data_IF_039527078881
#
_entry.id   IF_039527078881
#
_cell.length_a   1.000
_cell.length_b   1.000
_cell.length_c   1.000
_cell.angle_alpha   90.00
_cell.angle_beta   90.00
_cell.angle_gamma   90.00
#
_symmetry.space_group_name_H-M   'P 1'
#
loop_
_entity.id
_entity.type
_entity.pdbx_description
1 polymer ?
#
# COMPACT_ATOMS: atom_id res chain seq x y z
N UNK A 1 -38.78 51.87 31.33
CA UNK A 1 -37.61 51.01 31.63
C UNK A 1 -37.40 49.69 31.10
N UNK A 2 -37.76 49.13 29.81
CA UNK A 2 -37.51 47.68 29.51
C UNK A 2 -36.32 46.98 29.63
N UNK A 3 -36.14 45.73 30.68
CA UNK A 3 -34.75 45.40 30.39
C UNK A 3 -35.16 43.68 30.09
N UNK A 4 -34.79 43.05 28.82
CA UNK A 4 -34.90 42.33 28.05
C UNK A 4 -33.69 41.27 28.46
N UNK A 5 -33.93 40.42 29.27
CA UNK A 5 -33.21 39.07 29.61
C UNK A 5 -32.86 38.40 28.79
N UNK A 6 -31.98 38.16 27.68
CA UNK A 6 -32.38 36.85 26.41
C UNK A 6 -31.52 35.74 27.07
N UNK A 7 -32.01 34.87 26.81
CA UNK A 7 -32.17 33.44 27.01
C UNK A 7 -30.72 32.98 26.51
N UNK A 8 -29.24 32.35 27.14
CA UNK A 8 -28.46 31.31 26.37
C UNK A 8 -28.38 30.07 26.46
N UNK A 9 -29.05 28.84 25.84
CA UNK A 9 -29.07 27.86 25.83
C UNK A 9 -27.61 27.62 24.89
N UNK A 10 -26.41 27.20 25.74
CA UNK A 10 -25.53 26.48 24.63
C UNK A 10 -25.76 25.57 24.41
N UNK A 11 -26.26 24.65 23.14
CA UNK A 11 -25.94 23.43 23.14
C UNK A 11 -24.13 22.99 22.39
N UNK A 12 -24.25 21.95 23.30
CA UNK A 12 -23.45 20.96 23.30
C UNK A 12 -23.45 20.59 21.85
N UNK A 13 -22.51 20.96 21.12
CA UNK A 13 -22.13 20.52 19.81
C UNK A 13 -21.21 19.31 20.24
N UNK A 14 -21.32 18.04 20.46
CA UNK A 14 -20.84 17.01 20.38
C UNK A 14 -19.76 16.95 19.33
N UNK A 15 -18.60 17.35 18.87
CA UNK A 15 -17.83 17.12 17.87
C UNK A 15 -17.31 15.73 17.74
N UNK A 16 -17.52 14.84 17.23
CA UNK A 16 -17.51 13.86 16.91
C UNK A 16 -16.35 13.66 15.88
N UNK A 17 -15.63 14.27 16.02
CA UNK A 17 -13.78 14.42 15.50
C UNK A 17 -13.47 12.59 15.34
N UNK A 18 -14.34 11.80 14.70
CA UNK A 18 -13.27 11.19 14.09
C UNK A 18 -12.49 11.30 13.32
N UNK A 19 -11.05 11.45 14.45
CA UNK A 19 -10.10 11.08 13.36
C UNK A 19 -9.94 10.98 12.27
N UNK A 20 -10.28 11.13 11.07
CA UNK A 20 -9.53 10.62 9.64
C UNK A 20 -7.75 10.53 10.04
N UNK A 21 -7.91 9.19 10.19
CA UNK A 21 -6.61 8.26 10.61
C UNK A 21 -6.03 8.54 8.83
N UNK A 22 -5.04 9.85 8.44
CA UNK A 22 -4.58 9.50 7.28
C UNK A 22 -3.98 8.31 6.38
N UNK A 23 -4.23 7.88 5.68
CA UNK A 23 -3.75 6.56 4.89
C UNK A 23 -2.54 7.04 5.29
N UNK A 24 -1.98 7.63 5.36
CA UNK A 24 -0.35 7.80 5.69
C UNK A 24 0.47 7.25 6.81
N UNK A 25 -0.42 7.51 7.34
CA UNK A 25 -0.41 6.82 9.16
C UNK A 25 -0.72 5.51 9.15
N UNK A 26 -1.68 5.10 8.48
CA UNK A 26 -2.34 3.40 8.66
C UNK A 26 -0.92 2.56 7.43
N UNK A 27 -0.71 3.01 6.81
CA UNK A 27 0.42 2.38 5.73
C UNK A 27 1.55 2.00 6.43
N UNK A 28 2.32 3.13 7.57
CA UNK A 28 3.18 2.81 8.06
C UNK A 28 3.48 1.10 8.72
N UNK A 29 4.58 0.97 8.92
CA UNK A 29 4.29 -0.18 9.34
C UNK A 29 4.45 -1.77 8.57
N UNK A 30 4.77 -2.66 9.12
CA UNK A 30 4.90 -4.40 8.41
C UNK A 30 3.64 -5.14 7.53
N UNK A 31 3.84 -5.37 6.34
CA UNK A 31 2.47 -5.87 5.63
C UNK A 31 2.68 -6.98 5.01
N UNK A 32 2.08 -8.69 5.40
CA UNK A 32 2.64 -9.73 4.61
C UNK A 32 1.31 -10.10 3.84
N UNK A 33 1.92 -10.34 2.68
CA UNK A 33 0.46 -10.78 1.53
C UNK A 33 0.40 -11.97 1.46
N UNK A 34 -0.97 -12.44 1.18
CA UNK A 34 -1.71 -13.55 1.09
C UNK A 34 -0.28 -14.14 0.06
N UNK A 35 -0.28 -15.32 0.10
CA UNK A 35 0.37 -16.49 -0.46
C UNK A 35 -0.13 -16.61 -1.88
N UNK A 36 0.13 -16.33 -3.21
CA UNK A 36 -0.66 -16.58 -3.95
C UNK A 36 0.47 -17.67 -5.35
N UNK A 37 -0.02 -17.71 -5.97
CA UNK A 37 0.53 -18.46 -7.59
C UNK A 37 0.79 -17.48 -8.44
N UNK A 38 2.48 -17.63 -8.96
CA UNK A 38 2.81 -16.93 -9.66
C UNK A 38 4.05 -17.54 -10.56
N UNK A 39 3.91 -17.44 -11.70
CA UNK A 39 4.82 -18.54 -13.13
C UNK A 39 5.04 -20.12 -12.53
N UNK A 40 3.99 -20.87 -12.13
CA UNK A 40 4.24 -21.97 -11.23
C UNK A 40 4.45 -21.97 -10.06
N UNK A 41 5.19 -21.01 -9.58
CA UNK A 41 5.57 -21.41 -8.05
C UNK A 41 4.67 -19.99 -7.18
N UNK A 42 4.84 -20.80 -5.78
CA UNK A 42 3.80 -19.32 -4.94
C UNK A 42 4.92 -18.29 -4.18
N UNK A 43 4.75 -17.22 -4.21
CA UNK A 43 4.89 -15.76 -3.73
C UNK A 43 4.08 -15.23 -2.83
N UNK A 44 5.38 -14.61 -2.09
CA UNK A 44 4.80 -13.90 -0.83
C UNK A 44 5.46 -12.61 -0.68
N UNK A 45 5.26 -11.84 -0.56
CA UNK A 45 5.79 -10.46 -0.19
C UNK A 45 5.50 -9.90 1.15
N UNK A 46 6.88 -9.40 2.12
CA UNK A 46 6.54 -9.02 2.68
C UNK A 46 7.16 -7.23 2.56
N UNK A 47 6.37 -6.43 2.99
CA UNK A 47 6.56 -4.88 2.41
C UNK A 47 6.50 -4.25 4.31
N UNK A 48 7.56 -3.35 4.10
CA UNK A 48 7.38 -2.29 5.28
C UNK A 48 7.44 -1.11 4.46
N UNK A 49 6.47 -0.23 5.35
CA UNK A 49 6.83 1.42 4.97
C UNK A 49 6.95 2.14 6.43
N UNK A 50 8.07 2.83 6.00
CA UNK A 50 7.94 4.26 7.40
C UNK A 50 7.59 4.99 7.51
N UNK A 51 7.67 6.04 8.43
CA UNK A 51 7.08 7.48 8.46
C UNK A 51 7.79 8.66 7.57
N UNK A 52 9.14 8.10 7.29
CA UNK A 52 9.96 9.14 6.69
C UNK A 52 9.80 8.78 4.87
N UNK A 53 9.10 8.01 4.34
CA UNK A 53 9.05 8.02 3.18
C UNK A 53 9.80 6.62 2.50
N UNK A 54 10.56 5.98 4.08
CA UNK A 54 11.46 4.79 3.03
C UNK A 54 9.86 3.28 3.07
N UNK A 55 10.75 2.75 1.61
CA UNK A 55 9.80 1.51 1.73
C UNK A 55 10.89 0.48 1.91
N UNK A 56 10.69 -1.03 2.21
CA UNK A 56 11.24 -2.37 1.80
C UNK A 56 10.39 -3.34 1.43
N UNK A 57 10.90 -4.07 0.41
CA UNK A 57 10.02 -4.95 0.04
C UNK A 57 10.45 -6.58 0.04
N UNK A 58 10.41 -7.83 0.42
CA UNK A 58 11.11 -8.99 -0.02
C UNK A 58 9.46 -9.81 0.03
N UNK A 59 10.53 -10.49 -1.21
CA UNK A 59 9.55 -11.32 -2.05
C UNK A 59 10.26 -12.65 -2.22
N UNK A 60 9.87 -13.65 -1.55
CA UNK A 60 9.79 -15.06 -1.48
C UNK A 60 9.51 -15.69 -1.90
N UNK A 61 9.94 -16.91 -2.69
CA UNK A 61 9.32 -17.76 -3.69
C UNK A 61 9.26 -19.63 -2.58
N UNK A 62 7.88 -20.56 -2.50
CA UNK A 62 7.91 -21.43 -2.31
C UNK A 62 7.16 -22.73 -3.18
N UNK A 63 7.19 -23.73 -3.02
CA UNK A 63 6.85 -24.68 -3.49
C UNK A 63 5.56 -24.98 -3.50
N UNK A 64 4.89 -24.63 -2.08
CA UNK A 64 3.48 -24.91 -1.60
C UNK A 64 2.46 -23.89 -1.44
N UNK A 65 0.91 -23.74 -1.51
CA UNK A 65 0.47 -22.77 -1.49
C UNK A 65 0.45 -22.23 -0.08
N UNK A 66 0.60 -22.81 1.11
CA UNK A 66 0.55 -22.19 2.05
C UNK A 66 2.25 -21.40 2.11
N UNK A 67 2.99 -21.20 1.63
CA UNK A 67 4.25 -20.88 1.60
C UNK A 67 4.92 -21.15 2.64
N UNK A 68 5.14 -22.35 3.43
CA UNK A 68 5.63 -22.81 4.27
C UNK A 68 7.24 -23.72 3.95
N UNK A 69 7.45 -24.03 2.30
CA UNK A 69 8.30 -24.79 1.68
C UNK A 69 9.26 -23.90 0.84
N UNK A 70 10.06 -22.99 1.76
CA UNK A 70 10.86 -22.00 0.99
C UNK A 70 11.80 -22.73 -0.31
N UNK A 71 11.90 -21.98 -1.44
CA UNK A 71 12.90 -22.34 -2.60
C UNK A 71 14.04 -21.59 -2.46
N UNK A 72 14.62 -20.60 -1.16
CA UNK A 72 15.87 -20.58 -1.13
C UNK A 72 15.86 -18.53 -1.94
N UNK A 73 15.09 -18.76 -2.97
CA UNK A 73 15.25 -17.72 -3.93
C UNK A 73 14.33 -16.24 -3.15
N UNK A 74 14.77 -15.14 -3.10
CA UNK A 74 14.46 -14.10 -2.35
C UNK A 74 14.97 -12.85 -2.88
N UNK A 75 13.90 -12.01 -3.77
CA UNK A 75 14.18 -10.40 -4.48
C UNK A 75 13.66 -9.81 -3.22
N UNK A 76 14.33 -8.59 -3.13
CA UNK A 76 14.75 -7.78 -2.11
C UNK A 76 14.90 -6.20 -2.82
N UNK A 77 13.44 -5.41 -2.62
CA UNK A 77 13.37 -3.74 -3.41
C UNK A 77 13.33 -3.17 -1.72
N UNK A 78 14.32 -1.94 -2.00
CA UNK A 78 14.20 -1.01 -1.39
C UNK A 78 14.02 0.45 -1.67
N UNK A 79 14.30 1.47 -1.46
CA UNK A 79 13.43 2.38 -1.57
C UNK A 79 12.70 3.93 -0.75
N UNK A 80 12.40 4.78 -1.63
CA UNK A 80 11.45 5.70 -1.13
C UNK A 80 9.81 5.49 -2.02
N UNK A 81 8.80 6.23 -1.15
CA UNK A 81 7.33 6.11 -1.20
C UNK A 81 7.24 7.53 -0.88
N UNK A 82 5.87 8.10 -2.19
CA UNK A 82 5.27 8.84 -1.58
C UNK A 82 3.88 8.80 -2.24
N UNK A 83 2.85 9.18 -0.73
CA UNK A 83 1.55 8.92 -1.61
C UNK A 83 1.18 10.66 -2.58
N UNK A 84 0.08 10.04 -3.33
CA UNK A 84 -0.32 10.94 -3.98
C UNK A 84 -1.61 11.40 -3.79
N UNK A 85 -2.66 12.07 -4.26
CA UNK A 85 -3.64 12.40 -4.87
C UNK A 85 -4.89 11.48 -4.35
N UNK A 86 -5.88 11.37 -3.19
CA UNK A 86 -7.21 10.39 -3.16
C UNK A 86 -7.78 10.37 -4.62
N UNK A 87 -8.31 9.34 -5.26
CA UNK A 87 -9.21 9.05 -6.27
C UNK A 87 -9.93 7.86 -6.24
N UNK A 88 -11.07 8.25 -6.48
CA UNK A 88 -12.33 6.68 -6.95
C UNK A 88 -12.42 5.98 -7.98
N UNK A 89 -11.84 4.96 -7.61
CA UNK A 89 -11.78 3.92 -8.85
C UNK A 89 -12.61 3.64 -9.53
N UNK A 90 -13.33 2.82 -10.77
CA UNK A 90 -13.68 2.63 -11.60
C UNK A 90 -15.15 1.78 -10.57
N UNK A 91 -14.73 0.82 -10.16
CA UNK A 91 -15.89 -0.11 -8.89
C UNK A 91 -16.06 1.02 -8.24
N UNK A 92 -16.21 2.00 -7.25
CA UNK A 92 -16.56 3.32 -6.66
C UNK A 92 -15.53 2.93 -4.98
N UNK A 93 -14.41 2.26 -5.06
CA UNK A 93 -13.59 2.19 -4.04
C UNK A 93 -12.48 3.49 -4.06
N UNK A 94 -12.31 3.79 -2.63
CA UNK A 94 -11.44 5.01 -2.63
C UNK A 94 -10.09 4.28 -2.31
N UNK A 95 -9.20 5.29 -3.48
CA UNK A 95 -7.89 4.51 -3.03
C UNK A 95 -6.57 5.96 -3.44
N UNK A 96 -5.49 5.60 -2.91
CA UNK A 96 -4.84 6.62 -2.96
C UNK A 96 -3.85 6.74 -4.08
N UNK A 97 -3.11 7.60 -4.67
CA UNK A 97 -1.56 7.26 -5.44
C UNK A 97 -0.75 6.89 -4.47
N UNK A 98 0.53 5.70 -4.97
CA UNK A 98 1.57 6.05 -4.38
C UNK A 98 2.59 5.77 -5.30
N UNK A 99 3.77 6.37 -4.83
CA UNK A 99 5.15 6.34 -6.08
C UNK A 99 6.13 6.03 -5.33
N UNK A 100 6.62 4.80 -6.19
CA UNK A 100 7.94 3.78 -5.38
C UNK A 100 8.93 4.49 -6.48
N UNK A 101 10.29 4.82 -5.73
CA UNK A 101 11.19 5.22 -6.51
C UNK A 101 12.13 4.17 -5.88
N UNK A 102 12.63 2.85 -6.88
CA UNK A 102 13.14 1.52 -6.61
C UNK A 102 14.72 2.42 -6.53
N UNK A 103 15.66 2.02 -5.33
CA UNK A 103 16.82 2.25 -4.78
C UNK A 103 18.02 1.26 -4.85
N UNK A 104 16.97 0.18 -4.70
CA UNK A 104 18.25 -1.19 -4.60
C UNK A 104 17.36 -2.08 -4.84
N UNK A 105 17.63 -3.36 -5.82
CA UNK A 105 16.82 -4.55 -6.08
C UNK A 105 17.56 -5.27 -6.16
N UNK A 106 17.83 -6.69 -5.51
CA UNK A 106 18.78 -7.25 -5.27
C UNK A 106 17.94 -9.26 -5.29
N UNK A 107 18.98 -9.87 -5.74
CA UNK A 107 18.43 -11.53 -5.81
C UNK A 107 20.04 -11.99 -5.59
N UNK A 108 19.64 -12.96 -4.55
CA UNK A 108 21.16 -13.84 -4.49
C UNK A 108 22.17 -12.92 -4.14
N UNK A 109 22.52 -11.63 -4.02
CA UNK A 109 23.70 -10.79 -3.72
C UNK A 109 23.84 -10.22 -5.15
N UNK A 110 23.33 -10.43 -6.40
CA UNK A 110 23.00 -9.77 -7.56
C UNK A 110 22.07 -8.38 -7.24
N UNK A 111 22.40 -7.43 -7.77
CA UNK A 111 21.45 -6.22 -8.41
C UNK A 111 21.05 -6.89 -9.99
N UNK A 112 19.72 -6.35 -9.70
CA UNK A 112 18.89 -6.77 -10.66
C UNK A 112 18.33 -5.15 -11.26
N UNK A 113 18.40 -5.72 -12.58
CA UNK A 113 17.62 -4.62 -13.59
C UNK A 113 16.63 -3.87 -13.06
N UNK A 114 16.23 -2.44 -12.80
CA UNK A 114 15.13 -2.12 -12.28
C UNK A 114 15.58 -0.71 -10.83
N UNK A 115 17.01 -0.63 -10.76
CA UNK A 115 16.94 0.25 -9.65
C UNK A 115 17.16 1.93 -10.39
N UNK A 116 16.74 2.71 -9.71
CA UNK A 116 16.29 4.04 -10.34
C UNK A 116 15.00 3.80 -11.01
N UNK A 117 13.99 2.80 -11.27
CA UNK A 117 12.72 2.62 -11.52
C UNK A 117 11.74 3.49 -10.47
N UNK A 118 10.91 4.15 -11.31
CA UNK A 118 9.65 4.62 -10.40
C UNK A 118 8.31 4.08 -11.16
N UNK A 119 7.88 3.24 -9.86
CA UNK A 119 7.01 2.63 -9.81
C UNK A 119 5.30 3.30 -9.56
N UNK A 120 4.39 3.68 -10.54
CA UNK A 120 3.32 4.40 -10.42
C UNK A 120 1.94 3.40 -10.24
N UNK A 121 1.46 3.46 -8.72
CA UNK A 121 0.42 2.31 -8.37
C UNK A 121 -0.70 3.11 -7.85
N UNK A 122 -1.59 2.67 -7.21
CA UNK A 122 -2.45 3.28 -6.37
C UNK A 122 -2.97 2.11 -4.97
N UNK A 123 -2.98 2.43 -3.89
CA UNK A 123 -3.20 1.14 -3.01
C UNK A 123 -4.66 1.90 -2.34
N UNK A 124 -5.28 1.03 -1.52
CA UNK A 124 -6.01 1.40 -0.42
C UNK A 124 -5.96 0.45 0.74
N UNK A 125 -6.21 0.86 2.00
CA UNK A 125 -6.59 -0.05 3.37
C UNK A 125 -8.41 -0.11 3.25
N UNK A 126 -8.52 -1.54 3.24
CA UNK A 126 -9.56 -1.51 3.38
C UNK A 126 -9.96 -2.79 4.21
N UNK A 127 -10.57 -2.86 5.82
CA UNK A 127 -11.08 -3.45 6.43
C UNK A 127 -9.43 -4.38 7.11
N UNK A 128 -8.55 -2.95 7.05
CA UNK A 128 -7.37 -3.43 7.66
C UNK A 128 -6.38 -3.83 6.68
N UNK A 129 -6.67 -4.18 5.60
CA UNK A 129 -6.21 -4.79 4.39
C UNK A 129 -5.41 -4.24 3.66
N UNK A 130 -4.06 -4.16 3.48
CA UNK A 130 -3.52 -3.23 2.09
C UNK A 130 -3.33 -4.10 0.73
N UNK A 131 -4.30 -3.36 -0.01
CA UNK A 131 -4.70 -3.42 -1.81
C UNK A 131 -4.07 -2.81 -2.20
N UNK A 132 -3.09 -3.54 -2.90
CA UNK A 132 -2.37 -2.32 -4.39
C UNK A 132 -3.81 -2.74 -5.70
N UNK A 133 -2.84 -2.34 -6.82
CA UNK A 133 -3.88 -2.25 -8.13
C UNK A 133 -3.42 -3.01 -9.19
N UNK A 134 -4.15 -3.50 -9.61
CA UNK A 134 -4.46 -4.79 -10.60
C UNK A 134 -2.97 -5.14 -11.68
N UNK A 135 -2.66 -4.38 -11.69
CA UNK A 135 -0.87 -4.31 -12.63
C UNK A 135 0.11 -3.85 -11.81
N UNK A 136 0.92 -4.42 -11.51
CA UNK A 136 2.54 -3.84 -11.23
C UNK A 136 2.30 -2.54 -12.00
N UNK A 137 2.97 -1.49 -11.41
CA UNK A 137 3.09 0.01 -11.85
C UNK A 137 4.26 0.08 -12.77
N UNK A 138 4.90 -1.06 -13.28
CA UNK A 138 6.74 -0.91 -13.82
C UNK A 138 6.18 -0.66 -15.24
N UNK A 139 7.04 0.58 -15.81
CA UNK A 139 7.52 0.96 -16.74
C UNK A 139 7.65 0.16 -17.95
N UNK A 140 8.03 -1.40 -17.72
CA UNK A 140 8.30 -1.97 -18.75
C UNK A 140 6.89 -3.57 -18.46
N UNK A 141 6.01 -3.08 -17.95
CA UNK A 141 4.63 -4.11 -18.12
C UNK A 141 3.47 -2.60 -18.06
N UNK A 142 3.42 -1.81 -17.78
CA UNK A 142 2.08 -1.13 -18.04
C UNK A 142 2.74 0.26 -19.05
N UNK A 143 3.99 0.45 -19.28
CA UNK A 143 4.37 1.47 -20.32
C UNK A 143 4.55 2.90 -19.69
N UNK A 144 4.61 2.69 -18.08
CA UNK A 144 4.52 3.63 -17.13
C UNK A 144 3.36 4.65 -16.96
N UNK A 145 2.47 3.75 -17.23
CA UNK A 145 0.95 4.08 -16.77
C UNK A 145 0.66 3.57 -15.38
N UNK A 146 0.19 4.41 -14.74
CA UNK A 146 -0.56 4.14 -13.29
C UNK A 146 -1.76 3.25 -13.39
N UNK A 147 -1.94 2.15 -12.48
CA UNK A 147 -3.26 1.26 -12.26
C UNK A 147 -4.40 1.89 -12.40
N UNK A 148 -5.65 1.40 -12.59
CA UNK A 148 -6.96 2.44 -12.67
C UNK A 148 -7.43 1.44 -11.36
N UNK A 149 -7.53 0.20 -11.18
CA UNK A 149 -7.91 -0.63 -10.56
C UNK A 149 -7.74 -1.10 -9.75
N UNK A 150 -8.29 -1.84 -8.44
CA UNK A 150 -7.61 -2.45 -7.21
C UNK A 150 -7.63 -3.80 -7.36
N UNK A 151 -6.80 -4.77 -7.11
CA UNK A 151 -6.83 -5.70 -7.17
C UNK A 151 -7.13 -6.34 -5.89
N UNK A 152 -8.38 -6.90 -5.73
CA UNK A 152 -8.78 -7.10 -4.51
C UNK A 152 -9.04 -8.97 -4.03
N UNK A 153 -8.46 -9.34 -4.88
CA UNK A 153 -7.58 -10.56 -5.05
C UNK A 153 -6.65 -11.43 -4.59
N UNK A 154 -5.56 -10.01 -4.33
CA UNK A 154 -4.11 -10.29 -3.76
C UNK A 154 -3.92 -8.81 -2.81
N UNK A 155 -4.10 -9.63 -1.59
CA UNK A 155 -4.06 -8.27 -0.38
C UNK A 155 -3.10 -8.54 0.62
N UNK A 156 -2.74 -7.68 1.52
CA UNK A 156 -1.52 -7.82 2.75
C UNK A 156 -2.33 -7.03 4.26
N UNK A 157 -1.99 -8.23 5.18
CA UNK A 157 -2.37 -7.90 6.12
C UNK A 157 -1.53 -7.36 6.95
N UNK A 158 -1.63 -6.34 7.96
CA UNK A 158 -1.21 -5.82 9.05
C UNK A 158 -0.36 -7.05 10.05
N UNK A 159 1.04 -6.76 9.85
CA UNK A 159 1.55 -7.18 11.01
C UNK A 159 1.83 -6.84 12.35
#
# INVERSE_FOLDING_TARGET
MYKLTAIAVAGLLATSVTQARSLSSELVGQWQSQCKKASGRYLQVISHFSEAGDYKAKSAFYTDAGCKAPMGMEIVSTGKYRLGSLLTTPGGDQAQEIDLEVRELHSGGMTLPGVGEQVYQIIAIIDGRLVFGDAPGLPAVTGGQRPTKLNKNFYSNKQ
#
